data_IF_269817689950
#
_entry.id   IF_269817689950
#
_cell.length_a   1.000
_cell.length_b   1.000
_cell.length_c   1.000
_cell.angle_alpha   90.00
_cell.angle_beta   90.00
_cell.angle_gamma   90.00
#
_symmetry.space_group_name_H-M   'P 1'
#
loop_
_entity.id
_entity.type
_entity.pdbx_description
1 polymer ?
#
# COMPACT_ATOMS: atom_id res chain seq x y z
N UNK A 1 13.65 5.24 19.10
CA UNK A 1 14.14 6.04 17.62
C UNK A 1 12.98 4.95 16.33
N UNK A 2 13.41 5.32 15.52
CA UNK A 2 12.32 4.50 14.23
C UNK A 2 13.85 3.67 13.80
N UNK A 3 13.56 2.65 13.45
CA UNK A 3 14.26 1.38 12.94
C UNK A 3 14.39 1.61 11.49
N UNK A 4 13.51 1.94 11.05
CA UNK A 4 13.77 2.30 9.46
C UNK A 4 12.95 3.99 9.06
N UNK A 5 13.89 4.35 8.10
CA UNK A 5 13.88 5.43 7.73
C UNK A 5 13.13 5.40 6.19
N UNK A 6 12.81 6.32 5.61
CA UNK A 6 12.15 6.57 4.29
C UNK A 6 12.93 6.02 3.28
N UNK A 7 14.10 6.90 3.35
CA UNK A 7 15.50 6.23 2.16
C UNK A 7 15.78 4.68 2.04
N UNK A 8 15.38 4.12 3.22
CA UNK A 8 15.91 2.33 3.28
C UNK A 8 14.72 1.67 2.36
N UNK A 9 13.77 2.20 2.85
CA UNK A 9 12.41 1.47 2.48
C UNK A 9 12.21 0.62 1.02
N UNK A 10 12.77 1.07 0.04
CA UNK A 10 12.80 0.30 -1.16
C UNK A 10 13.40 -0.64 -0.76
N UNK A 11 15.13 -0.31 -0.31
CA UNK A 11 15.56 -1.91 -0.48
C UNK A 11 15.21 -2.75 0.33
N UNK A 12 14.51 -2.14 2.05
CA UNK A 12 14.03 -3.12 2.55
C UNK A 12 12.64 -4.08 1.97
N UNK A 13 11.74 -3.33 1.17
CA UNK A 13 10.79 -3.83 0.07
C UNK A 13 11.63 -5.07 -0.97
N UNK A 14 12.16 -4.63 -1.56
CA UNK A 14 13.42 -5.49 -2.49
C UNK A 14 13.82 -7.04 -1.86
N UNK A 15 14.01 -6.53 -0.81
CA UNK A 15 15.53 -7.74 0.14
C UNK A 15 13.61 -8.82 0.61
N UNK A 16 12.64 -8.27 0.75
CA UNK A 16 11.10 -9.49 1.50
C UNK A 16 10.62 -9.47 0.45
N UNK A 17 10.78 -9.08 -0.49
CA UNK A 17 9.99 -9.71 -1.99
C UNK A 17 10.52 -9.67 -3.38
N UNK A 18 11.68 -10.44 -3.37
CA UNK A 18 12.70 -10.76 -4.42
C UNK A 18 12.07 -11.40 -5.75
N UNK A 19 10.89 -11.66 -5.96
CA UNK A 19 9.73 -11.81 -6.58
C UNK A 19 9.18 -10.69 -7.21
N UNK A 20 8.79 -9.79 -6.76
CA UNK A 20 8.96 -8.16 -7.04
C UNK A 20 10.27 -7.45 -8.15
N UNK A 21 10.05 -8.21 -8.98
CA UNK A 21 11.54 -7.68 -10.03
C UNK A 21 10.27 -6.41 -11.00
N UNK A 22 11.04 -5.41 -10.83
CA UNK A 22 11.16 -4.09 -11.91
C UNK A 22 10.55 -4.83 -13.33
N UNK A 23 10.10 -5.21 -13.91
CA UNK A 23 10.22 -6.43 -15.39
C UNK A 23 8.83 -6.13 -15.73
N UNK A 24 8.80 -5.77 -17.07
CA UNK A 24 8.23 -5.22 -18.17
C UNK A 24 6.84 -4.92 -18.43
N UNK A 25 5.73 -5.25 -17.48
CA UNK A 25 4.85 -4.81 -16.81
C UNK A 25 4.71 -3.30 -16.35
N UNK A 26 5.59 -2.65 -16.31
CA UNK A 26 5.95 -1.20 -15.84
C UNK A 26 6.27 -0.85 -17.05
N UNK A 27 5.18 -0.09 -17.24
CA UNK A 27 5.08 1.27 -18.05
C UNK A 27 5.54 2.24 -17.60
N UNK A 28 6.80 2.78 -17.88
CA UNK A 28 7.54 3.51 -17.46
C UNK A 28 6.84 4.84 -18.18
N UNK A 29 6.22 5.33 -17.50
CA UNK A 29 4.92 6.81 -18.39
C UNK A 29 4.25 7.13 -17.56
N UNK A 30 4.89 8.10 -16.53
CA UNK A 30 4.73 9.66 -16.38
C UNK A 30 5.59 10.19 -15.74
N UNK A 31 5.87 9.80 -14.48
CA UNK A 31 6.68 10.54 -13.53
C UNK A 31 8.06 9.88 -13.17
N UNK A 32 9.57 10.15 -13.62
CA UNK A 32 10.96 9.30 -13.48
C UNK A 32 11.55 9.99 -12.10
N UNK A 33 10.87 11.21 -11.59
CA UNK A 33 11.76 11.45 -10.71
C UNK A 33 10.92 11.23 -8.70
N UNK A 34 10.09 9.96 -8.81
CA UNK A 34 9.29 10.15 -7.78
C UNK A 34 8.93 8.66 -7.44
N UNK A 35 10.24 8.31 -6.13
CA UNK A 35 9.86 7.36 -5.03
C UNK A 35 9.25 6.38 -4.90
N UNK A 36 8.06 7.00 -4.72
CA UNK A 36 6.43 6.83 -4.44
C UNK A 36 6.36 5.73 -5.71
N UNK A 37 6.97 5.50 -6.99
CA UNK A 37 6.49 5.13 -8.45
C UNK A 37 6.21 3.12 -7.74
N UNK A 38 7.72 2.87 -6.67
CA UNK A 38 8.32 1.44 -6.68
C UNK A 38 7.03 0.90 -5.55
N UNK A 39 6.41 1.37 -4.69
CA UNK A 39 5.57 0.94 -3.60
C UNK A 39 4.41 1.29 -4.18
N UNK A 40 4.09 2.19 -4.84
CA UNK A 40 2.52 1.92 -5.73
C UNK A 40 2.44 1.17 -6.63
N UNK A 41 3.24 0.68 -7.44
CA UNK A 41 3.54 -0.46 -8.24
C UNK A 41 3.56 -1.87 -7.53
N UNK A 42 4.18 -1.75 -6.41
CA UNK A 42 4.22 -3.12 -5.42
C UNK A 42 2.48 -3.25 -5.08
N UNK A 43 1.91 -2.25 -4.82
CA UNK A 43 0.46 -2.16 -3.88
C UNK A 43 -0.25 -2.85 -5.11
N UNK A 44 -0.44 -2.19 -6.30
CA UNK A 44 -0.73 -2.70 -7.42
C UNK A 44 -0.60 -4.18 -7.82
N UNK A 45 0.69 -4.70 -7.83
CA UNK A 45 0.83 -5.87 -7.72
C UNK A 45 0.32 -7.10 -7.03
N UNK A 46 0.77 -6.63 -5.77
CA UNK A 46 0.28 -7.88 -4.72
C UNK A 46 -1.35 -7.28 -4.47
N UNK A 47 -2.13 -6.29 -5.48
CA UNK A 47 -3.63 -6.08 -4.85
C UNK A 47 -3.95 -6.82 -5.81
N UNK A 48 -3.32 -7.21 -7.22
CA UNK A 48 -3.76 -7.84 -8.64
C UNK A 48 -3.62 -9.37 -7.90
N UNK A 49 -2.41 -9.72 -7.37
CA UNK A 49 -2.24 -11.05 -6.63
C UNK A 49 -3.33 -11.20 -6.08
N UNK A 50 -3.74 -10.87 -5.00
CA UNK A 50 -4.63 -10.98 -3.86
C UNK A 50 -6.01 -11.25 -4.68
N UNK A 51 -6.58 -10.04 -5.82
CA UNK A 51 -7.68 -10.38 -6.42
C UNK A 51 -7.50 -12.06 -7.21
N UNK A 52 -6.97 -12.15 -7.82
CA UNK A 52 -6.64 -13.93 -8.65
C UNK A 52 -7.23 -14.94 -7.77
N UNK A 53 -6.23 -14.80 -6.33
CA UNK A 53 -6.19 -15.75 -5.35
C UNK A 53 -7.49 -16.78 -5.19
N UNK A 54 -8.34 -17.53 -4.75
CA UNK A 54 -9.40 -17.88 -4.38
C UNK A 54 -9.46 -17.69 -2.87
N UNK A 55 -10.69 -17.03 -2.62
CA UNK A 55 -10.73 -16.35 -1.15
C UNK A 55 -10.46 -17.77 0.12
N UNK A 56 -10.74 -18.54 -0.03
CA UNK A 56 -10.26 -19.94 0.89
C UNK A 56 -8.68 -19.92 1.10
N UNK A 57 -7.88 -19.59 -0.12
CA UNK A 57 -6.74 -19.22 -0.26
C UNK A 57 -5.54 -18.21 0.69
N UNK A 58 -6.55 -16.66 0.66
CA UNK A 58 -6.27 -15.57 1.52
C UNK A 58 -5.22 -16.06 2.34
N UNK A 59 -5.87 -16.54 3.39
CA UNK A 59 -5.45 -16.43 4.68
C UNK A 59 -4.04 -17.20 5.26
N UNK A 60 -4.37 -18.32 4.33
CA UNK A 60 -3.04 -18.98 4.13
C UNK A 60 -1.80 -18.78 3.03
N UNK A 61 -1.89 -17.95 2.35
CA UNK A 61 -0.57 -17.52 1.13
C UNK A 61 0.25 -17.13 1.97
N UNK A 62 1.52 -17.79 1.80
CA UNK A 62 2.73 -16.77 1.82
C UNK A 62 3.28 -15.65 1.87
N UNK A 63 2.99 -15.34 0.30
CA UNK A 63 2.89 -13.96 -0.15
C UNK A 63 1.78 -12.81 0.40
N UNK A 64 1.18 -13.17 0.45
CA UNK A 64 -0.14 -12.35 1.95
C UNK A 64 0.14 -12.51 3.03
N UNK A 65 0.75 -13.26 3.54
CA UNK A 65 1.25 -13.01 5.17
C UNK A 65 2.39 -12.20 5.48
N UNK A 66 3.46 -12.81 4.57
CA UNK A 66 4.46 -11.85 4.25
C UNK A 66 4.53 -10.09 4.12
N UNK A 67 3.95 -9.84 3.51
CA UNK A 67 3.03 -8.39 3.17
C UNK A 67 2.20 -7.49 4.05
N UNK A 68 1.69 -8.79 4.76
CA UNK A 68 1.03 -8.01 5.97
C UNK A 68 2.14 -7.72 7.36
N UNK A 69 2.90 -8.65 7.21
CA UNK A 69 4.11 -9.15 8.46
C UNK A 69 4.66 -7.42 7.97
N UNK A 70 5.39 -7.34 6.97
CA UNK A 70 6.11 -6.25 6.31
C UNK A 70 5.69 -5.04 6.40
N UNK A 71 4.05 -4.78 6.20
CA UNK A 71 3.20 -3.59 6.64
C UNK A 71 3.30 -3.26 8.24
N UNK A 72 3.35 -4.31 8.91
CA UNK A 72 2.85 -4.07 10.40
C UNK A 72 4.53 -3.82 10.90
N UNK A 73 5.41 -4.36 10.49
CA UNK A 73 6.99 -3.65 10.84
C UNK A 73 7.24 -2.54 10.33
N UNK A 74 6.61 -2.05 9.57
CA UNK A 74 7.13 -0.86 9.08
C UNK A 74 6.19 0.43 9.25
N UNK A 75 4.89 -0.15 10.11
CA UNK A 75 4.35 0.54 10.72
C UNK A 75 4.23 0.71 12.34
N UNK A 76 5.20 -0.41 12.14
CA UNK A 76 5.28 0.21 14.21
C UNK A 76 7.04 0.52 14.27
N UNK A 77 7.62 0.41 13.62
CA UNK A 77 8.97 0.62 13.63
C UNK A 77 9.90 2.05 12.54
N UNK A 78 8.83 2.18 11.81
CA UNK A 78 9.43 3.59 10.00
C UNK A 78 9.37 4.85 11.24
N UNK A 79 9.84 5.73 10.55
CA UNK A 79 9.56 7.27 10.84
C UNK A 79 8.30 7.44 10.29
N UNK A 80 7.62 8.68 10.18
CA UNK A 80 6.63 9.37 9.93
C UNK A 80 6.10 8.93 8.75
N UNK A 81 7.79 9.31 7.94
CA UNK A 81 8.03 9.10 6.26
C UNK A 81 7.52 7.84 5.74
N UNK A 82 7.84 6.89 6.50
CA UNK A 82 7.79 5.57 5.98
C UNK A 82 6.45 5.17 6.53
N UNK A 83 6.31 5.57 7.08
CA UNK A 83 4.52 5.14 7.86
C UNK A 83 3.41 5.79 6.83
N UNK A 84 3.85 7.39 6.34
CA UNK A 84 2.59 7.59 5.25
C UNK A 84 3.22 7.29 4.05
N UNK A 85 4.05 6.37 3.56
CA UNK A 85 3.96 5.61 1.94
C UNK A 85 3.60 4.12 2.39
N UNK A 86 3.72 3.89 3.46
CA UNK A 86 2.99 2.43 3.42
C UNK A 86 1.33 2.70 3.27
N UNK A 87 0.88 3.68 3.83
CA UNK A 87 -0.31 4.17 4.08
C UNK A 87 -1.30 4.18 2.62
N UNK A 88 -0.26 4.84 2.11
CA UNK A 88 -0.68 5.97 0.92
C UNK A 88 -0.50 4.71 -0.44
N UNK A 89 0.85 4.31 -0.43
CA UNK A 89 0.83 3.71 -1.55
C UNK A 89 0.36 2.03 -1.50
N UNK A 90 0.39 1.67 -0.19
CA UNK A 90 -0.06 -0.21 -0.10
C UNK A 90 -1.65 0.40 0.56
N UNK A 91 -1.78 1.24 1.57
CA UNK A 91 -3.60 1.01 1.93
C UNK A 91 -4.26 1.44 0.87
N UNK A 92 -4.18 2.44 0.38
CA UNK A 92 -5.09 3.06 -1.03
C UNK A 92 -5.20 1.99 -2.02
N UNK A 93 -4.18 1.44 -2.47
CA UNK A 93 -4.86 -0.03 -3.00
C UNK A 93 -5.67 -1.31 -2.65
N UNK A 94 -5.74 -1.36 -0.98
CA UNK A 94 -6.48 -2.29 -0.80
C UNK A 94 -7.71 -1.70 -0.35
N UNK A 95 -7.62 -0.52 0.10
CA UNK A 95 -9.04 0.05 0.42
C UNK A 95 -9.83 0.47 -1.36
N UNK A 96 -9.38 0.16 -2.60
CA UNK A 96 -10.07 0.54 -3.74
C UNK A 96 -11.00 -0.82 -4.17
N UNK A 97 -10.42 -2.12 -3.26
CA UNK A 97 -11.27 -3.36 -3.16
C UNK A 97 -12.42 -4.38 -1.93
N UNK A 98 -12.98 -4.23 -2.03
CA UNK A 98 -13.85 -4.82 -0.95
C UNK A 98 -13.20 -6.27 -0.73
N UNK A 99 -12.70 -7.08 -1.35
CA UNK A 99 -12.06 -8.57 -0.90
C UNK A 99 -10.61 -8.15 -0.34
N UNK A 100 -9.36 -7.14 -0.81
CA UNK A 100 -8.34 -7.01 0.25
C UNK A 100 -8.49 -5.98 1.21
N UNK A 101 -9.67 -5.29 1.09
CA UNK A 101 -9.85 -4.16 2.62
C UNK A 101 -10.22 -5.00 3.38
N UNK A 102 -11.24 -6.02 3.14
CA UNK A 102 -11.48 -7.01 4.42
C UNK A 102 -10.56 -8.09 5.06
N UNK A 103 -9.29 -8.27 4.16
CA UNK A 103 -8.56 -9.22 4.11
C UNK A 103 -7.41 -8.07 5.04
N UNK A 104 -7.33 -6.65 4.58
CA UNK A 104 -6.41 -5.62 5.74
C UNK A 104 -6.93 -5.11 6.68
N UNK A 105 -8.44 -5.63 7.07
CA UNK A 105 -8.72 -5.68 8.44
C UNK A 105 -8.75 -7.01 9.39
N UNK A 106 -8.63 -7.98 9.02
CA UNK A 106 -8.37 -8.88 9.41
C UNK A 106 -6.68 -9.36 9.66
N UNK A 107 -5.50 -8.75 9.32
CA UNK A 107 -4.50 -9.22 9.25
C UNK A 107 -3.13 -7.61 9.16
N UNK A 108 -3.73 -7.05 9.31
CA UNK A 108 -2.98 -5.56 10.29
C UNK A 108 -4.18 -6.03 11.47
N UNK A 109 -2.34 -5.43 12.67
CA UNK A 109 -2.08 -5.63 13.76
C UNK A 109 -3.71 -4.47 14.36
N UNK A 110 -4.55 -5.00 15.32
CA UNK A 110 -5.41 -4.00 15.86
C UNK A 110 -5.14 -2.19 16.11
N UNK A 111 -3.89 -2.10 16.41
CA UNK A 111 -3.21 -0.70 16.47
C UNK A 111 -2.98 -0.03 15.24
N UNK A 112 -2.64 -0.76 14.29
CA UNK A 112 -2.57 0.10 12.90
C UNK A 112 -4.11 -0.06 11.79
N UNK A 113 -4.93 -0.38 12.52
CA UNK A 113 -6.35 0.00 11.82
C UNK A 113 -6.47 1.22 11.69
N UNK A 114 -6.65 2.42 12.34
CA UNK A 114 -6.33 3.88 12.25
C UNK A 114 -5.69 3.98 11.32
N UNK A 115 -4.88 3.50 10.30
CA UNK A 115 -3.79 3.74 9.15
C UNK A 115 -4.69 3.80 7.65
N UNK A 116 -5.64 2.50 8.53
CA UNK A 116 -6.03 1.78 6.93
C UNK A 116 -7.62 3.12 7.08
N UNK A 117 -8.17 3.44 8.15
CA UNK A 117 -9.26 4.57 8.70
C UNK A 117 -9.07 5.95 7.66
N UNK A 118 -7.62 6.08 7.98
CA UNK A 118 -6.84 7.26 8.04
C UNK A 118 -6.31 7.91 6.16
N UNK A 119 -5.99 6.42 5.31
CA UNK A 119 -6.23 6.43 4.25
C UNK A 119 -7.85 6.16 3.58
N UNK A 120 -9.01 5.92 4.09
CA UNK A 120 -10.23 5.98 3.57
C UNK A 120 -10.66 7.52 3.93
N UNK A 121 -10.39 8.31 4.71
CA UNK A 121 -10.96 9.90 4.86
C UNK A 121 -9.86 10.56 3.72
N UNK A 122 -9.14 10.34 3.47
CA UNK A 122 -7.69 10.55 2.27
C UNK A 122 -8.63 10.47 0.94
N UNK A 123 -9.14 9.50 0.59
CA UNK A 123 -9.50 9.01 -0.47
C UNK A 123 -11.11 9.90 -1.06
N UNK A 124 -11.78 9.91 0.45
CA UNK A 124 -13.31 10.35 0.17
C UNK A 124 -13.02 12.15 0.41
N UNK A 125 -12.19 12.18 0.97
CA UNK A 125 -11.50 14.32 0.74
C UNK A 125 -11.09 14.69 -0.80
N UNK A 126 -10.59 13.46 -1.46
CA UNK A 126 -10.02 13.93 -2.42
C UNK A 126 -11.39 13.81 -3.36
N UNK A 127 -12.21 13.11 -3.46
CA UNK A 127 -13.74 13.33 -3.97
C UNK A 127 -14.41 14.13 -3.75
N UNK A 128 -14.49 14.57 -2.73
CA UNK A 128 -14.96 15.96 -1.75
C UNK A 128 -14.32 17.40 -2.36
N UNK A 129 -13.18 16.99 -2.74
CA UNK A 129 -12.52 18.31 -2.89
C UNK A 129 -11.99 18.14 -4.97
N UNK A 130 -12.97 17.28 -5.25
CA UNK A 130 -13.44 17.28 -6.66
C UNK A 130 -14.31 18.10 -7.08
N UNK A 131 -15.51 18.20 -6.14
CA UNK A 131 -16.70 19.38 -6.82
C UNK A 131 -16.63 20.19 -6.05
N UNK A 132 -15.83 20.70 -6.25
CA UNK A 132 -15.19 22.61 -5.90
C UNK A 132 -14.87 23.16 -6.81
N UNK A 133 -14.86 23.38 -8.25
CA UNK A 133 -14.20 24.09 -9.01
C UNK A 133 -15.48 25.22 -9.30
N UNK A 134 -15.72 26.54 -8.81
CA UNK A 134 -16.68 27.21 -9.26
C UNK A 134 -17.12 27.20 -10.71
N UNK A 135 -18.20 26.53 -11.59
CA UNK A 135 -18.56 27.40 -12.54
C UNK A 135 -18.50 28.76 -12.77
N UNK A 136 -17.30 28.87 -13.55
CA UNK A 136 -17.55 30.41 -14.21
C UNK A 136 -18.45 30.03 -14.85
N UNK A 137 -19.27 31.81 -14.55
CA UNK A 137 -20.54 31.95 -15.46
C UNK A 137 -20.44 32.69 -16.72
#
# INVERSE_FOLDING_TARGET
MPKYAYKDVIAILLEHFPEFTETENFKHGVFPEITYSVWGAFGQYITDYMLKLPASELDSDELVARTFDLANELLDSGDDETQTIVVIELFENFYSYRKTLNLARRKLLPRHLHWLEKQGQWISTSDQNLENEPGED
#
